data_IF_200992327258
#
_entry.id   IF_200992327258
#
_cell.length_a   1.000
_cell.length_b   1.000
_cell.length_c   1.000
_cell.angle_alpha   90.00
_cell.angle_beta   90.00
_cell.angle_gamma   90.00
#
_symmetry.space_group_name_H-M   'P 1'
#
loop_
_entity.id
_entity.type
_entity.pdbx_description
1 polymer ?
#
# COMPACT_ATOMS: atom_id res chain seq x y z
N UNK A 1 -49.64 -15.55 85.23
CA UNK A 1 -48.36 -16.34 85.14
C UNK A 1 -48.64 -16.96 83.62
N UNK A 2 -47.93 -15.21 82.53
CA UNK A 2 -47.77 -15.69 81.49
C UNK A 2 -46.59 -15.98 81.05
N UNK A 3 -45.62 -16.81 80.17
CA UNK A 3 -44.39 -16.73 79.40
C UNK A 3 -44.35 -16.14 78.78
N UNK A 4 -43.20 -15.34 79.02
CA UNK A 4 -42.30 -14.68 77.50
C UNK A 4 -41.92 -15.24 76.35
N UNK A 5 -42.40 -14.76 74.74
CA UNK A 5 -41.94 -15.64 73.84
C UNK A 5 -40.79 -15.10 73.61
N UNK A 6 -39.60 -15.53 73.02
CA UNK A 6 -38.29 -14.86 72.60
C UNK A 6 -38.39 -15.27 71.07
N UNK A 7 -38.53 -13.59 70.43
CA UNK A 7 -38.47 -13.77 69.19
C UNK A 7 -36.86 -13.56 68.69
N UNK A 8 -36.40 -14.69 68.63
CA UNK A 8 -35.18 -14.80 67.54
C UNK A 8 -34.86 -14.23 66.02
N UNK A 9 -33.94 -13.13 66.17
CA UNK A 9 -33.70 -12.28 64.95
C UNK A 9 -33.21 -13.22 63.91
N UNK A 10 -33.84 -13.59 62.66
CA UNK A 10 -33.23 -13.91 61.80
C UNK A 10 -32.33 -12.96 61.04
N UNK A 11 -30.96 -13.15 61.04
CA UNK A 11 -29.95 -12.61 60.05
C UNK A 11 -28.63 -13.49 60.07
N UNK A 12 -28.09 -13.23 58.18
CA UNK A 12 -28.41 -12.65 57.42
C UNK A 12 -27.81 -13.68 56.48
N UNK A 13 -28.57 -13.84 54.88
CA UNK A 13 -28.48 -13.96 54.25
C UNK A 13 -28.29 -13.50 52.77
N UNK A 14 -28.45 -12.16 53.25
CA UNK A 14 -28.49 -11.05 51.96
C UNK A 14 -27.43 -10.79 51.55
N UNK A 15 -26.05 -10.51 52.62
CA UNK A 15 -24.72 -10.22 51.93
C UNK A 15 -24.09 -10.90 51.19
N UNK A 16 -24.27 -12.50 51.45
CA UNK A 16 -23.20 -13.48 50.63
C UNK A 16 -24.12 -13.28 49.35
N UNK A 17 -25.22 -13.22 49.04
CA UNK A 17 -25.73 -13.01 47.87
C UNK A 17 -25.31 -11.95 46.68
N UNK A 18 -24.92 -10.67 47.27
CA UNK A 18 -25.00 -9.61 47.10
C UNK A 18 -23.38 -8.88 46.07
N UNK A 19 -22.89 -9.65 47.24
CA UNK A 19 -21.27 -9.71 47.00
C UNK A 19 -21.32 -11.12 45.83
N UNK A 20 -21.44 -12.04 45.76
CA UNK A 20 -21.57 -12.83 44.56
C UNK A 20 -22.37 -12.06 43.06
N UNK A 21 -22.97 -11.57 43.50
CA UNK A 21 -23.37 -10.68 42.35
C UNK A 21 -22.14 -9.74 41.64
N UNK A 22 -22.30 -9.05 42.37
CA UNK A 22 -21.28 -7.56 42.59
C UNK A 22 -20.12 -8.49 41.52
N UNK A 23 -19.31 -9.88 42.01
CA UNK A 23 -18.43 -10.27 41.50
C UNK A 23 -18.20 -10.89 39.98
N UNK A 24 -20.18 -11.27 39.81
CA UNK A 24 -20.27 -12.11 38.55
C UNK A 24 -20.36 -10.89 37.49
N UNK A 25 -21.21 -9.70 37.74
CA UNK A 25 -21.17 -8.39 36.92
C UNK A 25 -19.84 -7.40 36.69
N UNK A 26 -18.70 -8.07 37.43
CA UNK A 26 -17.31 -7.31 37.66
C UNK A 26 -16.89 -8.20 36.37
N UNK A 27 -16.58 -9.61 36.81
CA UNK A 27 -16.18 -10.53 35.44
C UNK A 27 -16.80 -10.52 34.33
N UNK A 28 -17.76 -10.11 33.90
CA UNK A 28 -18.94 -9.96 32.77
C UNK A 28 -18.21 -8.62 32.18
N UNK A 29 -18.50 -7.66 33.12
CA UNK A 29 -17.91 -6.44 32.28
C UNK A 29 -16.30 -6.28 31.82
N UNK A 30 -15.38 -7.25 32.90
CA UNK A 30 -14.01 -7.71 32.42
C UNK A 30 -13.91 -8.27 30.83
N UNK A 31 -14.62 -9.31 30.68
CA UNK A 31 -14.82 -10.26 29.51
C UNK A 31 -14.82 -9.14 28.57
N UNK A 32 -16.24 -8.57 28.30
CA UNK A 32 -16.68 -7.98 27.27
C UNK A 32 -16.03 -6.36 27.07
N UNK A 33 -15.35 -6.32 28.05
CA UNK A 33 -13.93 -5.12 27.74
C UNK A 33 -13.05 -6.21 27.07
N UNK A 34 -12.14 -7.11 27.45
CA UNK A 34 -11.57 -7.64 26.88
C UNK A 34 -12.22 -8.33 25.70
N UNK A 35 -12.99 -8.61 25.31
CA UNK A 35 -13.74 -8.75 23.45
C UNK A 35 -13.75 -7.56 22.41
N UNK A 36 -14.06 -6.73 23.22
CA UNK A 36 -14.38 -5.88 22.59
C UNK A 36 -12.73 -5.09 22.34
N UNK A 37 -11.84 -5.31 23.01
CA UNK A 37 -10.57 -4.62 23.07
C UNK A 37 -9.91 -5.91 21.80
N UNK A 38 -10.06 -7.03 21.85
CA UNK A 38 -9.76 -8.24 21.15
C UNK A 38 -9.95 -7.75 19.39
N UNK A 39 -11.59 -7.48 19.42
CA UNK A 39 -12.22 -6.95 18.46
C UNK A 39 -11.65 -5.62 17.66
N UNK A 40 -11.50 -5.01 18.60
CA UNK A 40 -10.64 -3.50 18.11
C UNK A 40 -9.38 -3.66 17.27
N UNK A 41 -8.54 -4.81 17.56
CA UNK A 41 -7.32 -5.11 17.41
C UNK A 41 -7.52 -6.11 15.83
N UNK A 42 -8.48 -6.23 15.13
CA UNK A 42 -8.71 -6.95 13.99
C UNK A 42 -8.46 -6.29 12.70
N UNK A 43 -8.96 -4.98 12.60
CA UNK A 43 -8.83 -4.22 11.62
C UNK A 43 -7.47 -4.01 10.78
N UNK A 44 -7.40 -5.03 10.26
CA UNK A 44 -5.88 -4.60 9.09
C UNK A 44 -5.45 -3.06 9.23
N UNK A 45 -4.46 -2.42 8.54
CA UNK A 45 -4.48 -1.10 9.13
C UNK A 45 -4.36 -0.70 7.39
N UNK A 46 -3.99 -2.36 6.66
CA UNK A 46 -3.70 -1.69 5.08
C UNK A 46 -4.66 -2.90 4.74
N UNK A 47 -5.52 -2.37 3.58
CA UNK A 47 -6.10 -3.59 2.81
C UNK A 47 -5.67 -3.71 0.88
N UNK A 48 -5.35 -4.98 0.50
CA UNK A 48 -5.35 -4.94 -0.90
C UNK A 48 -6.73 -4.22 -1.68
N UNK A 49 -6.64 -2.95 -2.24
CA UNK A 49 -7.16 -1.86 -3.12
C UNK A 49 -7.54 -2.87 -4.20
N UNK A 50 -8.94 -2.77 -4.59
CA UNK A 50 -9.55 -3.40 -6.08
C UNK A 50 -8.69 -2.72 -6.98
N UNK A 51 -8.43 -3.93 -8.29
CA UNK A 51 -8.18 -3.09 -9.32
C UNK A 51 -9.49 -2.08 -9.93
N UNK A 52 -9.46 -1.17 -10.95
CA UNK A 52 -10.13 0.14 -11.17
C UNK A 52 -10.69 -0.69 -12.53
N UNK A 53 -10.23 -2.07 -13.13
CA UNK A 53 -10.46 -2.86 -14.38
C UNK A 53 -10.25 -3.87 -13.97
N UNK A 54 -10.75 -5.05 -15.15
CA UNK A 54 -10.96 -6.12 -14.79
C UNK A 54 -9.27 -6.98 -15.59
N UNK A 55 -8.78 -7.84 -15.05
CA UNK A 55 -7.65 -8.63 -15.21
C UNK A 55 -7.26 -8.67 -16.37
N UNK A 56 -7.92 -8.96 -17.84
CA UNK A 56 -7.99 -8.99 -19.12
C UNK A 56 -8.11 -7.56 -19.92
N UNK A 57 -8.15 -6.69 -19.12
CA UNK A 57 -8.72 -5.08 -19.83
C UNK A 57 -7.34 -4.48 -20.02
N UNK A 58 -6.38 -4.82 -20.16
CA UNK A 58 -4.96 -4.40 -19.86
C UNK A 58 -4.39 -5.19 -21.76
N UNK A 59 -5.28 -6.21 -21.45
CA UNK A 59 -4.16 -7.19 -23.06
C UNK A 59 -4.73 -6.63 -24.54
N UNK A 60 -3.90 -6.23 -25.51
CA UNK A 60 -2.62 -7.47 -25.30
C UNK A 60 -1.33 -6.94 -24.51
N UNK A 61 -1.59 -6.02 -24.24
CA UNK A 61 0.32 -4.99 -23.52
C UNK A 61 0.42 -5.97 -21.83
N UNK A 62 -0.43 -6.60 -21.26
CA UNK A 62 -0.05 -7.21 -20.08
C UNK A 62 -1.60 -8.22 -19.71
N UNK A 63 -0.90 -9.58 -19.93
CA UNK A 63 -1.75 -10.63 -19.98
C UNK A 63 -2.35 -10.54 -18.76
N UNK A 64 -3.71 -11.34 -18.83
CA UNK A 64 -4.74 -11.16 -17.78
C UNK A 64 -3.89 -12.44 -16.79
N UNK A 65 -3.40 -13.43 -17.00
CA UNK A 65 -2.76 -14.50 -16.06
C UNK A 65 -1.54 -13.73 -15.35
N UNK A 66 -0.62 -12.87 -15.52
CA UNK A 66 0.15 -11.67 -14.75
C UNK A 66 -1.00 -10.90 -14.03
N UNK A 67 -1.59 -10.24 -14.53
CA UNK A 67 -2.54 -9.56 -13.58
C UNK A 67 -3.47 -10.17 -12.18
N UNK A 68 -3.76 -11.34 -12.72
CA UNK A 68 -4.42 -12.00 -11.72
C UNK A 68 -2.68 -12.40 -10.35
N UNK A 69 -2.17 -12.92 -10.82
CA UNK A 69 -0.92 -13.22 -9.60
C UNK A 69 -0.33 -11.83 -9.59
N UNK A 70 -0.22 -10.82 -10.05
CA UNK A 70 0.57 -9.77 -9.64
C UNK A 70 -0.20 -9.01 -8.65
N UNK A 71 -1.35 -8.88 -9.05
CA UNK A 71 -2.52 -8.04 -8.00
C UNK A 71 -2.77 -9.38 -6.59
N UNK A 72 -3.30 -9.87 -7.11
CA UNK A 72 -4.03 -11.46 -5.93
C UNK A 72 -3.14 -12.18 -5.36
N UNK A 73 -1.58 -12.07 -5.58
CA UNK A 73 -0.48 -12.88 -4.89
C UNK A 73 0.56 -12.10 -4.23
N UNK A 74 1.36 -11.05 -5.52
CA UNK A 74 2.40 -10.58 -4.72
C UNK A 74 1.57 -8.96 -4.36
N UNK A 75 0.91 -8.51 -4.54
CA UNK A 75 0.50 -7.38 -4.18
C UNK A 75 -0.28 -7.82 -2.63
N UNK A 76 -1.25 -8.99 -2.43
CA UNK A 76 -1.87 -9.26 -1.38
C UNK A 76 -0.77 -9.99 -0.08
N UNK A 77 0.60 -10.27 -0.82
CA UNK A 77 1.75 -10.90 0.36
C UNK A 77 1.90 -9.76 0.62
N UNK A 78 2.82 -8.60 0.29
CA UNK A 78 2.83 -7.21 0.68
C UNK A 78 1.99 -7.05 1.63
N UNK A 79 0.77 -6.43 1.64
CA UNK A 79 -0.33 -6.03 2.54
C UNK A 79 -0.38 -7.23 3.79
N UNK A 80 -0.32 -8.46 3.46
CA UNK A 80 -0.30 -9.68 4.45
C UNK A 80 0.47 -8.79 5.09
N UNK A 81 2.10 -8.92 4.69
CA UNK A 81 3.34 -9.07 5.52
C UNK A 81 3.81 -7.30 5.59
N UNK A 82 3.19 -6.71 5.47
CA UNK A 82 3.04 -5.05 6.02
C UNK A 82 2.63 -4.98 6.95
N UNK A 83 0.85 -5.49 7.18
CA UNK A 83 0.53 -5.82 8.48
C UNK A 83 0.84 -6.66 9.51
N UNK A 84 1.56 -7.44 9.36
CA UNK A 84 1.93 -8.74 10.51
C UNK A 84 3.37 -7.51 11.24
N UNK A 85 4.31 -7.14 10.35
CA UNK A 85 5.52 -6.21 10.52
C UNK A 85 5.11 -5.42 11.56
N UNK A 86 3.80 -4.47 11.52
CA UNK A 86 3.93 -3.40 12.13
C UNK A 86 2.28 -3.37 13.17
N UNK A 87 2.53 -4.39 13.35
CA UNK A 87 1.38 -4.78 14.55
C UNK A 87 2.23 -4.81 15.80
N UNK A 88 1.08 -3.66 16.59
CA UNK A 88 1.28 -3.05 17.77
C UNK A 88 2.51 -1.59 17.81
N UNK A 89 2.95 -1.54 16.68
CA UNK A 89 3.71 -0.27 16.51
C UNK A 89 3.45 0.95 16.07
N UNK A 90 4.00 1.93 16.16
CA UNK A 90 3.31 3.48 15.98
C UNK A 90 3.02 3.31 14.60
N UNK A 91 3.61 2.32 13.89
CA UNK A 91 3.54 2.57 12.04
C UNK A 91 1.74 1.97 11.57
N UNK A 92 1.23 1.24 13.12
CA UNK A 92 -0.43 0.36 12.51
C UNK A 92 -1.08 1.91 12.45
N UNK A 93 -0.90 3.08 13.12
CA UNK A 93 -1.80 4.42 12.60
C UNK A 93 -1.46 4.70 11.68
N UNK A 94 -0.39 5.21 10.74
CA UNK A 94 0.11 5.97 9.50
C UNK A 94 -0.46 5.66 8.40
N UNK A 95 -0.47 6.42 7.64
CA UNK A 95 -0.72 6.11 5.90
C UNK A 95 0.36 5.53 5.53
N UNK A 96 0.39 4.91 4.59
CA UNK A 96 1.29 4.38 3.95
C UNK A 96 2.17 4.86 2.93
N UNK A 97 1.98 6.38 2.81
CA UNK A 97 3.21 7.60 2.38
C UNK A 97 4.10 7.70 3.94
N UNK A 98 3.60 8.09 4.70
CA UNK A 98 3.99 8.68 5.90
C UNK A 98 5.06 7.60 6.66
N UNK A 99 4.93 6.37 6.39
CA UNK A 99 5.78 4.88 6.74
C UNK A 99 6.67 5.32 5.59
N UNK A 100 6.82 5.25 4.19
CA UNK A 100 7.50 5.41 3.41
C UNK A 100 8.34 6.53 3.18
N UNK A 101 8.04 7.62 3.72
CA UNK A 101 9.02 9.12 4.40
C UNK A 101 9.64 8.33 5.40
N UNK A 102 9.78 8.14 6.08
CA UNK A 102 10.25 7.79 7.79
C UNK A 102 10.46 6.39 7.57
N UNK A 103 11.22 5.93 6.85
CA UNK A 103 11.54 4.68 6.28
C UNK A 103 12.69 3.74 6.95
N UNK A 104 13.58 4.93 7.00
CA UNK A 104 14.50 4.56 8.04
C UNK A 104 14.46 4.41 9.21
N UNK A 105 13.26 4.77 9.82
CA UNK A 105 13.37 4.22 11.82
C UNK A 105 12.19 2.39 11.59
N UNK A 106 12.62 2.21 10.59
CA UNK A 106 12.05 0.41 10.35
C UNK A 106 12.56 -0.43 9.81
N UNK A 107 12.13 -1.65 10.09
CA UNK A 107 12.86 -2.28 10.11
C UNK A 107 12.76 -3.00 8.50
N UNK A 108 13.92 -4.05 7.95
CA UNK A 108 13.50 -4.63 6.65
C UNK A 108 12.09 -4.88 5.53
N UNK A 109 11.39 -5.22 6.77
CA UNK A 109 10.21 -6.14 6.92
C UNK A 109 9.38 -5.18 6.56
N UNK A 110 8.91 -3.58 7.46
CA UNK A 110 8.42 -3.00 6.95
C UNK A 110 8.73 -1.81 5.68
N UNK A 111 9.84 -1.87 5.37
CA UNK A 111 10.43 -1.22 4.08
C UNK A 111 10.20 -1.72 2.71
N UNK A 112 10.48 -3.41 2.48
CA UNK A 112 10.11 -4.52 1.93
C UNK A 112 8.83 -4.24 1.27
N UNK A 113 7.87 -4.50 2.60
CA UNK A 113 6.76 -4.47 2.18
C UNK A 113 5.32 -3.33 2.14
N UNK A 114 5.78 -2.81 2.81
CA UNK A 114 5.27 -1.32 2.64
C UNK A 114 5.65 -0.17 1.39
N UNK A 115 6.94 -0.62 0.79
CA UNK A 115 7.38 -0.28 -0.70
C UNK A 115 6.78 -0.86 -1.36
N UNK A 116 6.17 -2.15 -1.26
CA UNK A 116 5.42 -3.05 -2.04
C UNK A 116 3.99 -2.66 -2.16
N UNK A 117 3.71 -2.33 -1.14
CA UNK A 117 2.34 -2.30 -0.68
C UNK A 117 1.93 -0.81 -1.87
N UNK A 118 3.02 0.08 -1.44
CA UNK A 118 2.45 1.75 -2.11
C UNK A 118 2.99 1.72 -3.00
N UNK A 119 4.14 1.24 -3.99
CA UNK A 119 4.36 0.93 -5.44
C UNK A 119 3.18 0.44 -6.13
N UNK A 120 2.47 -1.04 -5.76
CA UNK A 120 1.28 -1.27 -6.70
C UNK A 120 0.32 -0.83 -6.56
N UNK A 121 -0.07 -0.06 -5.46
CA UNK A 121 -1.28 0.90 -5.21
C UNK A 121 -1.43 1.81 -6.34
N UNK A 122 0.10 2.44 -6.35
CA UNK A 122 0.28 3.59 -7.42
C UNK A 122 -0.31 2.77 -8.90
N UNK A 123 0.56 1.79 -8.65
CA UNK A 123 0.66 0.97 -10.68
C UNK A 123 -0.46 0.73 -10.62
N UNK A 124 -1.70 0.36 -10.01
CA UNK A 124 -2.94 0.00 -10.64
C UNK A 124 -3.55 0.96 -11.55
N UNK A 125 -3.27 2.08 -10.34
CA UNK A 125 -4.10 3.51 -11.18
C UNK A 125 -3.45 4.41 -12.03
N UNK A 126 -2.27 4.09 -12.37
CA UNK A 126 -1.62 4.78 -13.78
C UNK A 126 -1.98 4.20 -14.62
N UNK A 127 -2.44 2.50 -14.86
CA UNK A 127 -2.53 2.02 -15.96
C UNK A 127 -4.32 2.27 -16.25
N UNK A 128 -4.61 1.94 -17.57
CA UNK A 128 -5.74 1.93 -17.73
C UNK A 128 -6.38 1.01 -19.37
N UNK A 129 -7.46 0.65 -18.90
CA UNK A 129 -7.65 0.44 -20.92
C UNK A 129 -7.83 0.81 -21.58
N UNK A 130 -7.44 1.20 -22.74
CA UNK A 130 -7.53 2.24 -23.89
C UNK A 130 -6.66 3.32 -23.44
N UNK A 131 -5.40 3.20 -22.71
CA UNK A 131 -4.62 3.99 -22.07
C UNK A 131 -3.17 4.92 -23.46
N UNK A 132 -2.67 4.72 -22.69
CA UNK A 132 -1.56 5.14 -23.62
C UNK A 132 -1.59 6.63 -24.23
N UNK A 133 -1.33 7.00 -25.78
CA UNK A 133 -1.08 8.29 -26.44
C UNK A 133 -0.23 9.05 -25.63
N UNK A 134 -0.73 10.65 -25.45
CA UNK A 134 0.71 11.40 -25.09
C UNK A 134 -0.08 12.20 -23.78
N UNK A 135 0.87 12.69 -23.02
CA UNK A 135 0.15 13.24 -22.18
C UNK A 135 -0.02 15.13 -22.40
N UNK A 136 -1.00 15.78 -22.12
CA UNK A 136 -1.57 16.83 -22.61
C UNK A 136 -1.62 17.99 -21.17
N UNK A 137 -2.03 19.12 -21.99
CA UNK A 137 -2.12 20.27 -20.94
C UNK A 137 -0.04 20.49 -19.89
N UNK A 138 -0.57 21.02 -18.61
CA UNK A 138 0.80 21.36 -17.64
C UNK A 138 1.73 19.80 -17.68
N UNK A 139 1.22 18.83 -17.59
CA UNK A 139 2.10 17.66 -17.82
C UNK A 139 3.26 17.52 -18.85
N UNK A 140 2.11 17.89 -20.02
CA UNK A 140 2.72 17.68 -21.21
C UNK A 140 4.09 18.56 -21.66
N UNK A 141 3.85 19.92 -21.26
CA UNK A 141 4.20 21.07 -21.33
C UNK A 141 5.99 21.31 -19.87
N UNK A 142 5.73 20.30 -18.75
CA UNK A 142 6.47 20.09 -17.91
C UNK A 142 7.29 19.02 -18.71
N UNK A 143 7.23 17.88 -19.25
CA UNK A 143 7.90 17.09 -20.09
C UNK A 143 8.78 17.22 -20.86
N UNK A 144 8.02 18.02 -21.37
CA UNK A 144 8.93 19.25 -22.68
C UNK A 144 10.24 19.83 -22.31
N UNK A 145 9.73 20.49 -21.45
CA UNK A 145 10.58 21.25 -20.61
C UNK A 145 12.08 20.35 -20.15
N UNK A 146 11.43 19.31 -19.18
CA UNK A 146 12.65 18.55 -18.87
C UNK A 146 13.19 17.68 -19.81
N UNK A 147 13.03 17.13 -20.43
CA UNK A 147 13.62 16.42 -21.04
C UNK A 147 13.68 16.60 -23.12
N UNK A 148 13.14 18.05 -23.39
CA UNK A 148 13.11 18.07 -24.57
C UNK A 148 12.47 17.59 -25.97
N UNK A 149 11.47 16.51 -25.05
CA UNK A 149 10.47 15.72 -25.93
C UNK A 149 9.76 14.42 -24.92
N UNK A 150 8.56 14.46 -25.78
CA UNK A 150 8.00 13.03 -25.34
C UNK A 150 8.84 12.15 -25.37
N UNK A 151 9.04 12.20 -27.01
CA UNK A 151 10.10 10.96 -27.22
C UNK A 151 11.51 10.47 -26.65
N UNK A 152 11.80 12.16 -26.23
CA UNK A 152 13.46 11.93 -25.13
C UNK A 152 13.21 11.51 -23.85
N UNK A 153 11.73 12.01 -23.77
CA UNK A 153 11.23 11.92 -22.18
C UNK A 153 11.35 9.76 -21.97
N UNK A 154 10.76 9.28 -22.98
CA UNK A 154 10.44 7.66 -22.74
C UNK A 154 12.14 6.83 -23.11
N UNK A 155 12.53 7.66 -24.35
CA UNK A 155 13.90 7.23 -24.30
C UNK A 155 14.52 6.91 -22.79
N UNK A 156 14.91 8.17 -22.45
CA UNK A 156 15.33 8.21 -20.57
C UNK A 156 14.83 7.50 -20.04
N UNK A 157 13.16 6.90 -19.55
CA UNK A 157 12.51 6.17 -18.86
C UNK A 157 12.62 4.65 -19.09
N UNK A 158 12.77 4.96 -20.31
CA UNK A 158 12.91 3.03 -20.84
C UNK A 158 14.07 2.77 -20.50
N UNK A 159 15.08 3.45 -20.88
CA UNK A 159 16.73 3.13 -20.24
C UNK A 159 16.72 2.95 -18.68
N UNK A 160 16.18 3.99 -18.00
CA UNK A 160 16.53 3.64 -16.27
C UNK A 160 15.49 2.42 -15.86
N UNK A 161 14.62 1.80 -16.76
CA UNK A 161 13.66 0.89 -16.32
C UNK A 161 14.86 -0.63 -17.03
N UNK A 162 15.21 -0.30 -18.08
CA UNK A 162 15.52 -1.76 -18.59
C UNK A 162 17.58 -2.02 -18.35
N UNK A 163 18.14 -0.36 -17.41
CA UNK A 163 19.39 -0.78 -16.75
C UNK A 163 19.02 -0.86 -15.56
N UNK A 164 18.15 -1.00 -15.13
CA UNK A 164 17.51 -1.03 -13.40
C UNK A 164 18.32 -3.08 -13.20
N UNK A 165 19.38 -3.20 -13.13
CA UNK A 165 20.05 -4.67 -12.48
C UNK A 165 19.22 -4.82 -11.60
N UNK A 166 18.82 -6.72 -11.81
CA UNK A 166 17.52 -7.10 -11.02
C UNK A 166 16.57 -6.93 -10.78
N UNK A 167 16.12 -6.81 -9.87
CA UNK A 167 14.06 -6.24 -9.34
C UNK A 167 14.23 -4.74 -9.22
N UNK A 168 13.20 -4.22 -9.81
CA UNK A 168 13.04 -2.61 -9.18
C UNK A 168 12.05 -1.93 -9.84
N UNK A 169 12.08 -0.91 -9.91
CA UNK A 169 11.15 -0.03 -10.64
C UNK A 169 11.76 1.20 -11.46
N UNK A 170 11.15 1.62 -12.40
CA UNK A 170 11.24 2.93 -13.21
C UNK A 170 10.38 4.32 -12.96
N UNK A 171 10.98 5.52 -12.55
CA UNK A 171 10.04 6.36 -12.03
C UNK A 171 10.21 7.78 -12.93
N UNK A 172 8.84 8.53 -13.16
CA UNK A 172 8.76 10.01 -13.40
C UNK A 172 8.45 10.11 -12.09
N UNK A 173 9.16 11.23 -11.55
CA UNK A 173 8.85 11.69 -10.07
C UNK A 173 8.73 13.63 -10.28
N UNK A 174 8.04 14.28 -9.49
CA UNK A 174 7.97 15.35 -9.52
C UNK A 174 9.23 16.06 -7.84
N UNK A 175 10.47 16.57 -8.08
CA UNK A 175 11.22 16.65 -6.72
C UNK A 175 10.68 18.23 -6.36
N UNK A 176 11.26 18.32 -4.83
CA UNK A 176 10.74 19.60 -3.97
C UNK A 176 10.44 20.80 -4.86
N UNK A 177 11.60 21.11 -5.84
CA UNK A 177 11.77 22.16 -6.64
C UNK A 177 11.00 22.39 -7.39
N UNK A 178 10.04 21.27 -7.50
CA UNK A 178 8.76 21.09 -8.72
C UNK A 178 9.13 20.78 -9.78
N UNK A 179 10.43 19.93 -10.24
CA UNK A 179 10.79 19.82 -11.49
C UNK A 179 10.92 18.30 -11.94
N UNK A 180 10.70 18.13 -12.76
CA UNK A 180 10.61 16.45 -13.19
C UNK A 180 11.72 16.06 -12.89
N UNK A 181 11.94 14.49 -13.08
CA UNK A 181 13.00 13.79 -12.92
C UNK A 181 13.09 12.55 -13.29
N UNK A 182 13.74 11.84 -13.71
CA UNK A 182 13.45 10.39 -13.78
C UNK A 182 14.39 9.39 -13.21
N UNK A 183 14.29 8.31 -12.55
CA UNK A 183 15.29 7.58 -11.74
C UNK A 183 14.67 6.45 -11.36
N UNK A 184 15.69 5.09 -11.05
CA UNK A 184 14.86 4.27 -10.51
C UNK A 184 15.43 3.57 -9.80
N UNK A 185 14.80 2.82 -8.60
CA UNK A 185 14.91 2.06 -7.78
C UNK A 185 15.26 0.81 -7.31
N UNK A 186 16.05 0.00 -6.77
CA UNK A 186 16.09 -1.42 -6.09
C UNK A 186 14.77 -2.32 -5.49
N UNK A 187 14.66 -3.01 -5.74
CA UNK A 187 13.66 -3.96 -5.28
C UNK A 187 11.81 -3.54 -4.68
N UNK A 188 11.97 -2.92 -4.25
CA UNK A 188 10.50 -2.54 -3.47
C UNK A 188 10.77 -0.45 -2.62
N UNK A 189 12.14 -0.32 -2.74
CA UNK A 189 11.82 1.13 -2.42
C UNK A 189 11.51 2.02 -3.66
N UNK A 190 10.91 3.10 -3.06
CA UNK A 190 11.09 4.22 -3.63
C UNK A 190 11.01 5.44 -3.57
N UNK A 191 10.28 6.68 -4.49
CA UNK A 191 11.34 8.02 -4.49
C UNK A 191 10.68 8.67 -3.19
N UNK A 192 9.97 8.44 -2.60
CA UNK A 192 9.34 9.09 -0.86
C UNK A 192 10.14 8.48 0.26
N UNK A 193 10.70 7.89 -0.16
CA UNK A 193 11.89 6.82 1.09
C UNK A 193 12.78 8.30 1.03
N UNK A 194 13.26 8.16 2.59
CA UNK A 194 13.87 9.13 3.04
C UNK A 194 15.50 8.51 3.22
N UNK A 195 15.35 6.86 2.56
CA UNK A 195 16.38 6.84 2.00
C UNK A 195 16.59 7.04 0.52
N UNK A 196 15.88 7.47 0.05
CA UNK A 196 16.01 7.14 -1.66
C UNK A 196 17.06 8.07 -1.84
N UNK A 197 17.72 7.91 -2.98
CA UNK A 197 19.13 8.77 -3.39
C UNK A 197 18.15 9.80 -4.42
N UNK A 198 16.95 9.89 -5.25
CA UNK A 198 16.68 10.81 -5.69
C UNK A 198 14.97 10.37 -4.91
N UNK A 199 14.98 11.75 -4.39
CA UNK A 199 13.48 12.12 -3.70
C UNK A 199 12.67 12.83 -4.33
N UNK A 200 11.59 12.20 -4.45
CA UNK A 200 10.37 13.32 -4.73
C UNK A 200 8.71 13.27 -4.65
N UNK A 201 7.76 13.32 -5.02
CA UNK A 201 6.70 12.50 -5.26
C UNK A 201 6.36 12.10 -7.11
N UNK A 202 6.01 10.07 -6.59
CA UNK A 202 5.96 9.71 -8.25
C UNK A 202 4.84 10.08 -9.01
N UNK A 203 4.87 10.35 -9.79
CA UNK A 203 3.70 10.63 -10.64
C UNK A 203 3.71 9.70 -11.84
N UNK A 204 4.67 8.23 -12.42
CA UNK A 204 4.42 7.42 -13.17
C UNK A 204 5.52 6.91 -12.30
N UNK A 205 4.90 4.87 -12.07
CA UNK A 205 6.18 3.78 -11.76
C UNK A 205 6.19 2.58 -12.54
N UNK A 206 6.95 2.19 -12.65
CA UNK A 206 7.05 0.93 -14.01
C UNK A 206 7.33 0.09 -13.20
N UNK A 207 7.07 -1.38 -12.82
CA UNK A 207 7.70 -2.29 -12.09
C UNK A 207 8.17 -2.71 -13.17
N UNK A 208 9.89 -3.86 -12.82
CA UNK A 208 10.74 -3.98 -13.64
C UNK A 208 11.09 -5.46 -13.13
N UNK A 209 10.10 -5.35 -11.88
CA UNK A 209 10.37 -7.21 -11.15
C UNK A 209 10.27 -7.99 -12.71
N UNK A 210 10.34 -9.06 -12.63
CA UNK A 210 9.88 -10.57 -13.49
C UNK A 210 8.75 -10.45 -13.15
N UNK A 211 8.15 -10.78 -11.74
CA UNK A 211 6.79 -10.97 -11.89
C UNK A 211 6.01 -10.25 -12.56
N UNK A 212 6.24 -8.88 -13.27
CA UNK A 212 5.26 -7.88 -14.08
C UNK A 212 5.69 -8.27 -15.30
N UNK A 213 6.09 -9.17 -16.01
CA UNK A 213 6.29 -9.36 -17.30
C UNK A 213 6.52 -10.98 -17.55
N UNK A 214 7.25 -12.03 -16.88
CA UNK A 214 7.95 -13.09 -17.25
C UNK A 214 6.87 -13.85 -18.05
N UNK A 215 5.82 -14.02 -18.32
CA UNK A 215 5.13 -14.91 -18.39
C UNK A 215 4.29 -14.44 -19.77
N UNK A 216 4.26 -13.18 -20.04
CA UNK A 216 4.24 -12.79 -21.35
C UNK A 216 5.14 -12.17 -22.44
N UNK A 217 6.13 -12.07 -21.60
CA UNK A 217 7.82 -11.32 -22.45
C UNK A 217 8.92 -11.53 -21.84
N UNK A 218 8.72 -13.43 -21.03
CA UNK A 218 10.33 -13.72 -20.54
C UNK A 218 11.25 -12.81 -20.26
N UNK A 219 12.36 -13.35 -20.91
CA UNK A 219 13.09 -12.15 -20.65
C UNK A 219 13.60 -10.89 -21.41
N UNK A 220 12.55 -10.67 -22.52
CA UNK A 220 12.32 -9.42 -23.23
C UNK A 220 12.17 -8.22 -22.56
N UNK A 221 12.38 -7.31 -21.16
CA UNK A 221 11.94 -6.50 -20.44
C UNK A 221 11.73 -5.13 -20.97
N UNK A 222 12.48 -4.82 -22.44
CA UNK A 222 12.94 -3.53 -23.01
C UNK A 222 11.12 -3.34 -23.62
N UNK A 223 10.49 -5.12 -24.46
CA UNK A 223 9.66 -5.15 -24.83
C UNK A 223 8.01 -4.80 -24.44
N UNK A 224 8.30 -5.60 -22.78
CA UNK A 224 7.36 -5.15 -21.93
C UNK A 224 7.26 -3.81 -21.74
N UNK A 225 8.27 -2.91 -21.31
CA UNK A 225 8.34 -1.51 -21.16
C UNK A 225 7.93 -0.97 -21.85
N UNK A 226 8.38 -1.20 -23.58
CA UNK A 226 7.53 -0.65 -25.18
C UNK A 226 5.95 -0.60 -24.97
N UNK A 227 5.37 -1.67 -24.15
CA UNK A 227 4.27 -2.22 -24.67
C UNK A 227 3.04 -1.38 -23.01
N UNK A 228 4.46 -1.26 -21.87
CA UNK A 228 3.70 -0.47 -21.33
C UNK A 228 3.09 0.63 -21.31
N UNK A 229 3.89 1.21 -22.31
CA UNK A 229 2.81 2.75 -22.92
C UNK A 229 1.80 3.03 -23.37
N UNK A 230 1.48 1.92 -23.58
CA UNK A 230 -0.02 1.74 -24.43
C UNK A 230 -1.53 1.87 -23.32
N UNK A 231 -1.19 1.67 -21.85
CA UNK A 231 -1.65 1.11 -21.08
C UNK A 231 -1.81 2.44 -20.00
N UNK A 232 -0.66 3.40 -20.24
CA UNK A 232 -0.25 4.57 -19.10
C UNK A 232 -1.85 5.54 -19.20
N UNK A 233 -1.91 5.75 -18.00
CA UNK A 233 -3.20 6.46 -17.08
C UNK A 233 -2.82 7.80 -17.48
N UNK A 234 -2.70 8.89 -18.36
CA UNK A 234 -2.09 9.97 -18.59
C UNK A 234 -2.80 10.70 -17.33
N UNK A 235 -4.27 10.73 -17.57
CA UNK A 235 -5.37 11.59 -16.75
C UNK A 235 -4.63 11.74 -15.40
N UNK A 236 -4.50 10.46 -14.65
CA UNK A 236 -4.08 10.25 -12.95
C UNK A 236 -2.38 10.12 -12.95
N UNK A 237 -1.96 10.56 -14.29
CA UNK A 237 -0.39 10.83 -14.32
C UNK A 237 -0.29 12.60 -14.31
N UNK A 238 -1.22 13.26 -14.62
CA UNK A 238 -1.45 14.51 -14.32
C UNK A 238 -1.97 14.96 -12.98
N UNK A 239 -3.45 14.40 -12.78
CA UNK A 239 -3.51 14.50 -11.20
C UNK A 239 -2.40 14.52 -10.28
N UNK A 240 -1.21 13.49 -10.42
CA UNK A 240 -0.22 13.29 -9.74
C UNK A 240 0.70 14.49 -9.40
N UNK A 241 0.84 15.01 -10.94
CA UNK A 241 1.85 16.01 -11.00
C UNK A 241 1.10 17.51 -10.41
N UNK A 242 -0.11 17.77 -10.22
CA UNK A 242 -0.68 18.91 -9.55
C UNK A 242 -0.42 19.09 -8.31
N UNK A 243 -0.58 17.39 -7.59
CA UNK A 243 -0.35 17.58 -6.08
C UNK A 243 1.42 18.12 -5.88
#
# INVERSE_FOLDING_TARGET
MYPLFFIRSHQPLAKGFQQKLSKRTSLFKFIILHQQQIILSTTMAFNLPPLPYAFDALEPHIDARTMEIHHGKHHQAYVTNLNNAIAGTDAENLSIEDICKNISKYPAAVRNNGGGHYNHSLFWTIMKPNGGGVPTGALAEAINSAFSSFDEFKTKFNAAGTTRFGSGWAWLIKNAGGKLEICSTPNQDNPLMDIAEVKGSPILGCDVWEHAYYLHYQNRRPDYMTAWWSVVNWEEAAKRFAM
#
